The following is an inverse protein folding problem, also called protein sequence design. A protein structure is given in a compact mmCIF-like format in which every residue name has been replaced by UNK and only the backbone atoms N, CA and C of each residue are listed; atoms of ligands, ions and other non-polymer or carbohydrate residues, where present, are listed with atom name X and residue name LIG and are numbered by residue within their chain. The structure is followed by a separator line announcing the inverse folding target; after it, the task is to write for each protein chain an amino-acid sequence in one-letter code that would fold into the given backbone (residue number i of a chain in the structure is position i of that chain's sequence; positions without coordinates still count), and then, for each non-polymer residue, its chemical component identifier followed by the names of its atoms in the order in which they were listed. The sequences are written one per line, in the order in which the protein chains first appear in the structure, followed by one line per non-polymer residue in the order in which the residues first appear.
data_IF_141185637714
#
_entry.id   IF_141185637714
#
_cell.length_a   1.000
_cell.length_b   1.000
_cell.length_c   1.000
_cell.angle_alpha   90.00
_cell.angle_beta   90.00
_cell.angle_gamma   90.00
#
_symmetry.space_group_name_H-M   'P 1'
#
loop_
_entity.id
_entity.type
_entity.pdbx_description
1 polymer ?
#
# COMPACT_ATOMS: atom_id res chain seq x y z
N UNK A 1 21.31 10.32 -41.90
CA UNK A 1 20.96 9.33 -40.83
C UNK A 1 22.12 7.91 -40.60
N UNK A 2 22.77 7.96 -39.08
CA UNK A 2 23.66 6.97 -38.65
C UNK A 2 22.30 6.10 -38.04
N UNK A 3 21.93 5.06 -38.85
CA UNK A 3 20.92 3.70 -38.16
C UNK A 3 22.04 2.94 -37.22
N UNK A 4 22.28 3.97 -35.88
CA UNK A 4 22.76 2.64 -35.03
C UNK A 4 21.85 1.70 -34.70
N UNK A 5 21.93 0.45 -35.10
CA UNK A 5 20.98 -1.06 -35.07
C UNK A 5 22.32 -1.26 -33.66
N UNK A 6 21.50 -1.12 -32.72
CA UNK A 6 22.00 -2.09 -31.40
C UNK A 6 21.51 -3.26 -31.65
N UNK A 7 22.29 -4.02 -32.15
CA UNK A 7 22.28 -5.29 -32.20
C UNK A 7 22.03 -6.27 -30.88
N UNK A 8 21.10 -6.34 -30.04
CA UNK A 8 21.08 -6.72 -28.48
C UNK A 8 20.38 -8.06 -28.99
N UNK A 9 21.68 -8.66 -28.86
CA UNK A 9 21.57 -9.95 -28.54
C UNK A 9 20.90 -10.37 -27.17
N UNK A 10 19.78 -11.63 -27.33
CA UNK A 10 18.23 -11.78 -26.41
C UNK A 10 19.79 -12.34 -25.42
N UNK A 11 19.09 -12.23 -24.14
CA UNK A 11 20.51 -12.91 -23.10
C UNK A 11 19.78 -14.56 -22.82
N UNK A 12 20.27 -15.20 -22.20
CA UNK A 12 19.88 -16.50 -22.31
C UNK A 12 18.82 -16.80 -20.97
N UNK A 13 18.04 -18.18 -21.19
CA UNK A 13 16.82 -18.16 -20.56
C UNK A 13 17.62 -18.56 -19.61
N UNK A 14 16.91 -18.00 -18.23
CA UNK A 14 17.31 -18.06 -16.28
C UNK A 14 16.31 -19.02 -15.76
N UNK A 15 16.61 -19.75 -14.50
CA UNK A 15 16.13 -19.88 -13.73
C UNK A 15 16.45 -19.29 -12.40
N UNK A 16 15.89 -18.82 -11.37
CA UNK A 16 16.14 -18.23 -9.83
C UNK A 16 15.54 -19.16 -8.88
N UNK A 17 15.78 -19.89 -7.98
CA UNK A 17 15.04 -20.49 -7.07
C UNK A 17 15.23 -19.44 -5.58
N UNK A 18 13.64 -19.54 -4.94
CA UNK A 18 13.67 -18.92 -3.71
C UNK A 18 12.73 -18.97 -2.52
N UNK A 19 12.90 -18.63 -1.67
CA UNK A 19 11.96 -19.16 -0.88
C UNK A 19 10.39 -18.36 -0.89
N UNK A 20 10.34 -16.85 -1.58
CA UNK A 20 9.19 -16.16 -1.77
C UNK A 20 9.90 -15.27 -3.01
N UNK A 21 8.65 -15.09 -3.91
CA UNK A 21 9.17 -14.41 -4.68
C UNK A 21 7.93 -13.33 -4.99
N UNK A 22 7.93 -11.89 -4.89
CA UNK A 22 7.27 -10.86 -5.21
C UNK A 22 7.67 -9.72 -5.95
N UNK A 23 6.19 -9.91 -6.72
CA UNK A 23 5.73 -9.17 -8.04
C UNK A 23 6.04 -7.96 -7.87
N UNK A 24 6.39 -7.19 -8.09
CA UNK A 24 6.55 -5.47 -8.07
C UNK A 24 7.26 -5.01 -6.54
N UNK A 25 8.07 -3.85 -7.39
CA UNK A 25 9.08 -3.41 -6.34
C UNK A 25 8.24 -1.97 -4.93
N UNK A 26 7.62 -1.99 -5.29
CA UNK A 26 6.41 -0.68 -4.90
C UNK A 26 6.49 -1.05 -3.63
N UNK A 27 5.91 0.20 -2.45
CA UNK A 27 6.18 0.23 -1.20
C UNK A 27 5.81 -1.25 -0.41
N UNK A 28 4.87 -1.53 -0.99
CA UNK A 28 4.37 -3.18 -0.41
C UNK A 28 5.01 -4.21 -1.17
N UNK A 29 5.62 -4.63 -1.70
CA UNK A 29 6.58 -5.30 -2.06
C UNK A 29 8.30 -5.67 -1.19
N UNK A 30 8.35 -4.23 -1.28
CA UNK A 30 9.55 -4.20 -0.32
C UNK A 30 9.36 -4.32 0.87
N UNK A 31 8.78 -3.71 1.74
CA UNK A 31 8.27 -4.03 3.11
C UNK A 31 7.85 -5.28 3.31
N UNK A 32 7.03 -6.15 2.49
CA UNK A 32 7.27 -7.73 2.46
C UNK A 32 8.14 -8.53 2.05
N UNK A 33 9.33 -8.38 1.11
CA UNK A 33 10.51 -8.75 1.43
C UNK A 33 11.78 -8.36 2.35
N UNK A 34 11.56 -7.17 3.22
CA UNK A 34 12.28 -7.01 4.00
C UNK A 34 11.75 -7.92 5.31
N UNK A 35 10.51 -8.04 5.38
CA UNK A 35 10.25 -8.81 6.84
C UNK A 35 9.95 -10.07 6.32
N UNK A 36 10.08 -10.65 5.37
CA UNK A 36 10.44 -12.14 4.74
C UNK A 36 11.87 -11.84 5.03
N UNK A 37 12.55 -11.64 4.70
CA UNK A 37 13.97 -12.11 4.98
C UNK A 37 14.45 -11.74 6.18
N UNK A 38 14.13 -10.96 6.90
CA UNK A 38 13.95 -10.80 8.71
C UNK A 38 13.89 -12.53 9.22
N UNK A 39 12.37 -12.88 8.98
CA UNK A 39 12.64 -13.69 9.09
C UNK A 39 13.30 -15.32 8.20
N UNK A 40 14.59 -14.95 8.21
CA UNK A 40 15.45 -16.05 7.09
C UNK A 40 15.11 -16.43 6.01
N UNK A 41 14.05 -15.71 5.02
CA UNK A 41 13.60 -16.28 3.83
C UNK A 41 14.89 -15.80 2.61
N UNK A 42 14.88 -16.73 1.60
CA UNK A 42 15.52 -16.48 0.86
C UNK A 42 13.94 -15.63 -0.20
N UNK A 43 14.67 -14.05 -0.72
CA UNK A 43 13.53 -13.68 -1.69
C UNK A 43 14.29 -13.20 -2.78
N UNK A 44 13.39 -13.13 -3.64
CA UNK A 44 12.89 -12.21 -5.07
C UNK A 44 12.15 -11.49 -5.54
N UNK A 45 12.28 -10.38 -5.58
CA UNK A 45 11.60 -9.12 -6.23
C UNK A 45 11.55 -9.25 -7.63
N UNK A 46 10.39 -9.51 -8.23
CA UNK A 46 10.57 -9.14 -9.84
C UNK A 46 9.96 -7.77 -10.40
N UNK A 47 10.75 -6.93 -10.67
CA UNK A 47 10.16 -5.67 -11.52
C UNK A 47 10.00 -5.08 -12.89
N UNK A 48 9.56 -4.60 -13.19
CA UNK A 48 9.02 -4.31 -14.92
C UNK A 48 9.51 -3.39 -15.21
N UNK A 49 9.56 -2.26 -14.30
CA UNK A 49 10.46 -1.02 -14.45
C UNK A 49 11.88 -1.04 -14.14
N UNK A 50 12.51 0.54 -14.22
CA UNK A 50 13.87 0.16 -14.59
C UNK A 50 14.41 0.70 -12.84
N UNK A 51 13.13 1.18 -12.67
CA UNK A 51 13.45 1.28 -11.17
C UNK A 51 12.35 1.05 -10.47
N UNK A 52 12.87 0.76 -8.55
CA UNK A 52 11.79 0.25 -7.84
C UNK A 52 10.62 1.85 -7.68
N UNK A 53 9.82 1.15 -6.49
CA UNK A 53 9.03 2.78 -6.49
C UNK A 53 7.60 2.45 -6.63
N UNK A 54 7.45 2.61 -7.85
CA UNK A 54 6.01 2.60 -8.74
C UNK A 54 5.05 3.60 -8.39
N UNK A 55 3.98 3.32 -7.96
CA UNK A 55 3.05 4.76 -7.54
C UNK A 55 3.51 5.41 -6.16
N UNK A 56 3.94 4.28 -5.30
CA UNK A 56 4.63 4.88 -4.15
C UNK A 56 5.79 6.08 -3.98
N UNK A 57 6.66 5.63 -5.02
CA UNK A 57 7.74 6.77 -4.87
C UNK A 57 6.70 8.26 -5.15
N UNK A 58 5.32 8.16 -5.63
CA UNK A 58 5.15 9.32 -6.37
C UNK A 58 4.23 10.27 -5.27
N UNK A 59 3.83 9.34 -4.21
CA UNK A 59 3.12 9.70 -2.91
C UNK A 59 3.48 10.93 -2.27
N UNK A 60 2.73 12.07 -2.39
CA UNK A 60 3.02 13.13 -2.32
C UNK A 60 2.49 13.41 -0.65
N UNK A 61 1.91 13.03 -0.16
CA UNK A 61 1.09 12.72 1.56
C UNK A 61 1.50 12.21 2.51
N UNK A 62 0.87 11.54 3.26
CA UNK A 62 1.84 10.75 4.43
C UNK A 62 1.41 9.56 4.89
N UNK A 63 1.28 8.52 5.99
CA UNK A 63 0.95 7.79 5.70
C UNK A 63 0.04 7.57 7.09
N UNK A 64 -1.23 7.24 6.96
CA UNK A 64 -2.10 7.37 8.01
C UNK A 64 -2.82 6.84 8.79
N UNK A 65 -2.02 6.94 10.33
CA UNK A 65 -2.18 5.97 11.42
C UNK A 65 -3.22 6.81 12.77
N UNK A 66 -3.59 5.67 13.35
CA UNK A 66 -3.77 6.06 14.89
C UNK A 66 -3.17 5.49 15.92
N UNK A 67 -3.29 6.40 17.25
CA UNK A 67 -2.68 5.82 18.26
C UNK A 67 -1.16 6.01 18.17
N UNK A 68 -0.37 6.53 17.13
CA UNK A 68 1.34 6.55 17.67
C UNK A 68 1.71 7.37 18.31
N UNK A 69 3.00 7.08 18.81
CA UNK A 69 4.08 7.51 19.98
C UNK A 69 4.08 9.20 19.65
N UNK A 70 3.82 9.54 17.39
CA UNK A 70 4.19 10.71 17.94
C UNK A 70 2.97 11.54 17.47
N UNK A 71 1.90 11.12 17.23
CA UNK A 71 0.65 11.76 17.77
C UNK A 71 0.59 12.38 19.21
N UNK A 72 1.10 11.61 20.31
CA UNK A 72 1.38 12.18 22.07
C UNK A 72 2.50 13.27 22.03
N UNK A 73 3.00 13.43 20.82
CA UNK A 73 3.78 14.39 20.96
C UNK A 73 3.30 16.06 20.43
N UNK A 74 1.98 15.71 20.07
CA UNK A 74 1.34 16.77 19.68
C UNK A 74 0.12 17.43 20.35
N UNK A 75 0.21 17.97 20.93
CA UNK A 75 -1.13 18.80 21.73
C UNK A 75 -2.38 18.86 21.39
N UNK A 76 -3.59 17.98 22.14
CA UNK A 76 -5.17 17.78 21.72
C UNK A 76 -5.33 18.84 20.95
N UNK A 77 -6.10 19.35 19.72
CA UNK A 77 -6.88 20.68 19.90
C UNK A 77 -8.28 20.16 19.35
N UNK A 78 -8.43 18.75 18.72
CA UNK A 78 -9.58 18.57 17.56
C UNK A 78 -10.92 18.25 17.99
N UNK A 79 -11.20 18.38 19.38
CA UNK A 79 -12.43 18.07 20.11
C UNK A 79 -13.71 18.18 19.29
N UNK A 80 -13.84 19.28 18.31
CA UNK A 80 -14.81 19.76 17.69
C UNK A 80 -15.04 18.49 16.54
N UNK A 81 -13.82 18.11 16.23
CA UNK A 81 -13.77 16.55 15.03
C UNK A 81 -14.28 15.69 15.40
N UNK A 82 -13.91 14.91 16.42
CA UNK A 82 -14.73 14.17 17.37
C UNK A 82 -15.95 13.97 17.33
N UNK A 83 -16.74 15.86 17.92
CA UNK A 83 -17.97 15.76 18.40
C UNK A 83 -18.98 15.47 17.01
N UNK A 84 -18.36 16.20 15.71
CA UNK A 84 -18.87 16.26 14.40
C UNK A 84 -18.68 14.55 13.96
N UNK A 85 -17.80 13.56 14.13
CA UNK A 85 -17.69 12.52 13.78
C UNK A 85 -19.28 11.88 14.69
N UNK A 86 -19.40 11.98 15.93
CA UNK A 86 -20.40 11.17 16.39
C UNK A 86 -21.33 11.72 15.97
N UNK A 87 -21.75 13.00 15.96
CA UNK A 87 -22.92 13.66 15.68
C UNK A 87 -23.26 12.88 14.09
N UNK A 88 -22.67 12.82 13.52
CA UNK A 88 -22.64 12.25 11.82
C UNK A 88 -22.95 10.92 11.98
N UNK A 89 -22.58 9.97 13.13
CA UNK A 89 -23.06 8.71 12.98
C UNK A 89 -24.49 8.96 12.98
N UNK A 90 -24.89 9.71 14.58
CA UNK A 90 -25.74 9.12 15.11
C UNK A 90 -27.44 9.85 14.11
N UNK A 91 -27.13 10.73 12.97
CA UNK A 91 -27.89 11.31 11.91
C UNK A 91 -27.89 10.53 10.74
N UNK A 92 -26.54 10.08 10.35
CA UNK A 92 -27.06 10.04 9.04
C UNK A 92 -26.74 8.19 8.69
N UNK A 93 -25.94 7.60 10.19
CA UNK A 93 -25.92 6.08 9.96
C UNK A 93 -26.37 5.38 10.91
N UNK A 94 -27.67 5.94 11.53
CA UNK A 94 -28.51 5.21 12.79
C UNK A 94 -29.16 3.94 12.75
N UNK A 95 -29.41 3.35 11.34
CA UNK A 95 -29.42 2.01 10.73
C UNK A 95 -28.64 1.63 10.72
N UNK A 96 -27.04 2.05 10.85
CA UNK A 96 -26.03 0.96 10.35
C UNK A 96 -25.49 0.06 11.43
N UNK A 97 -25.66 -0.72 11.77
CA UNK A 97 -25.00 -1.68 13.04
C UNK A 97 -23.63 -1.23 13.87
N UNK A 98 -22.84 -1.51 12.57
CA UNK A 98 -21.02 -1.34 12.58
C UNK A 98 -21.27 -0.18 13.37
N UNK A 99 -21.24 0.90 12.15
CA UNK A 99 -21.15 2.33 12.85
C UNK A 99 -21.90 2.95 14.21
N UNK A 100 -23.21 2.55 14.53
CA UNK A 100 -23.69 2.85 15.63
C UNK A 100 -22.66 2.14 16.97
N UNK A 101 -22.25 0.96 16.43
CA UNK A 101 -21.67 0.31 17.64
C UNK A 101 -20.01 1.05 17.93
N UNK A 102 -19.49 1.38 16.83
CA UNK A 102 -18.19 2.06 16.90
C UNK A 102 -18.42 3.55 17.71
N UNK A 103 -19.54 4.45 16.76
CA UNK A 103 -19.62 5.34 18.09
C UNK A 103 -20.39 5.29 19.20
N UNK A 104 -20.69 4.17 19.99
CA UNK A 104 -21.28 4.36 21.09
C UNK A 104 -19.52 3.74 21.68
N UNK A 105 -18.86 2.95 21.56
CA UNK A 105 -17.05 2.64 22.19
C UNK A 105 -16.37 4.10 22.06
N UNK A 106 -16.57 4.73 21.13
CA UNK A 106 -16.27 6.07 20.74
C UNK A 106 -16.82 7.09 21.53
N UNK A 107 -18.18 7.38 21.90
CA UNK A 107 -18.79 8.16 22.88
C UNK A 107 -17.92 8.00 24.12
N UNK A 108 -18.10 6.03 24.87
CA UNK A 108 -17.46 6.34 25.95
C UNK A 108 -15.66 6.94 26.10
N UNK A 109 -15.62 6.05 25.24
CA UNK A 109 -13.75 6.84 25.59
C UNK A 109 -13.72 8.26 25.49
N UNK A 110 -14.22 9.29 24.90
CA UNK A 110 -14.19 10.21 24.30
C UNK A 110 -14.81 11.22 25.78
N UNK A 111 -15.92 10.73 26.57
CA UNK A 111 -16.47 10.88 27.65
C UNK A 111 -15.28 11.06 29.14
N UNK A 112 -14.68 9.63 29.03
CA UNK A 112 -13.69 8.75 29.74
C UNK A 112 -12.40 9.90 29.29
N UNK A 113 -11.92 10.33 28.55
CA UNK A 113 -10.92 11.04 27.93
C UNK A 113 -10.85 12.71 28.65
N UNK A 114 -12.20 13.37 28.26
CA UNK A 114 -13.08 14.72 28.72
C UNK A 114 -12.83 14.71 30.41
N UNK A 115 -13.07 13.58 31.09
CA UNK A 115 -12.59 13.71 32.55
C UNK A 115 -11.65 13.67 33.38
N UNK A 116 -10.56 13.24 32.28
CA UNK A 116 -8.93 13.34 32.90
C UNK A 116 -8.35 13.36 31.52
N UNK A 117 -8.13 14.85 30.94
CA UNK A 117 -7.95 14.63 29.69
C UNK A 117 -5.98 14.16 30.02
N UNK A 118 -5.41 13.46 29.15
CA UNK A 118 -4.08 12.78 29.18
C UNK A 118 -3.60 12.40 27.26
N UNK A 119 -2.71 12.92 27.31
CA UNK A 119 -1.79 13.09 25.72
C UNK A 119 -2.81 13.19 24.93
N UNK A 120 -2.41 12.87 23.74
CA UNK A 120 -3.38 13.29 22.63
C UNK A 120 -4.59 12.08 22.59
N UNK A 121 -5.57 12.35 22.00
CA UNK A 121 -6.87 11.75 21.94
C UNK A 121 -6.90 11.31 20.74
N UNK A 122 -6.77 9.90 20.53
CA UNK A 122 -7.55 8.94 19.50
C UNK A 122 -7.70 7.74 19.88
N UNK A 123 -7.68 6.96 19.10
CA UNK A 123 -8.54 5.25 19.34
C UNK A 123 -8.28 4.79 18.22
N UNK A 124 -8.19 3.26 17.89
CA UNK A 124 -8.65 2.38 16.69
C UNK A 124 -10.16 2.96 16.38
N UNK A 125 -10.96 2.65 17.45
CA UNK A 125 -12.24 2.64 17.07
C UNK A 125 -12.75 4.15 16.75
N UNK A 126 -12.33 5.28 16.90
CA UNK A 126 -12.08 6.30 16.27
C UNK A 126 -11.98 6.48 14.74
N UNK A 127 -10.61 5.92 14.23
CA UNK A 127 -9.91 5.39 13.43
C UNK A 127 -10.92 4.63 12.22
N UNK A 128 -11.38 3.76 12.84
CA UNK A 128 -12.59 2.97 11.88
C UNK A 128 -13.56 3.46 11.54
N UNK A 129 -14.43 4.32 12.82
CA UNK A 129 -15.61 5.21 12.27
C UNK A 129 -15.36 6.31 11.96
N UNK A 130 -14.75 6.66 11.39
CA UNK A 130 -13.80 7.87 10.42
C UNK A 130 -13.82 6.91 8.71
N UNK A 131 -12.96 5.91 8.93
CA UNK A 131 -13.12 5.55 7.20
C UNK A 131 -14.61 4.58 7.30
N UNK A 132 -14.98 4.02 8.72
CA UNK A 132 -16.57 3.46 7.77
C UNK A 132 -17.40 4.82 7.29
N UNK A 133 -17.27 5.83 7.91
CA UNK A 133 -18.32 7.02 7.30
C UNK A 133 -17.45 7.64 6.42
N UNK A 134 -16.59 7.49 6.04
CA UNK A 134 -15.39 8.23 4.48
C UNK A 134 -16.30 7.18 3.73
N UNK A 135 -16.37 6.17 3.75
CA UNK A 135 -16.72 4.71 2.55
C UNK A 135 -18.06 4.52 2.61
N UNK A 136 -18.88 5.65 3.44
CA UNK A 136 -20.21 5.35 3.37
C UNK A 136 -21.10 4.36 4.18
N UNK A 137 -20.26 3.85 5.02
CA UNK A 137 -21.04 2.41 5.64
C UNK A 137 -20.94 1.65 4.77
N UNK A 138 -20.49 1.25 3.61
CA UNK A 138 -20.23 0.10 2.57
C UNK A 138 -19.31 -0.75 2.47
N UNK A 139 -18.08 -0.45 3.46
CA UNK A 139 -17.18 -0.80 3.64
C UNK A 139 -17.00 -2.22 4.59
N UNK A 140 -15.92 -3.36 4.13
CA UNK A 140 -16.12 -4.27 4.80
C UNK A 140 -15.25 -4.18 6.19
N UNK A 141 -16.05 -3.75 7.33
CA UNK A 141 -16.36 -3.66 8.79
C UNK A 141 -14.50 -4.60 9.21
N UNK A 142 -14.48 -5.80 8.82
CA UNK A 142 -13.35 -6.34 9.47
C UNK A 142 -11.76 -5.61 8.75
N UNK A 143 -11.99 -5.65 7.32
CA UNK A 143 -10.64 -4.93 6.51
C UNK A 143 -10.07 -3.30 7.10
N UNK A 144 -11.72 -2.61 7.54
CA UNK A 144 -11.62 -1.58 8.42
C UNK A 144 -10.59 -1.88 9.71
N UNK A 145 -11.38 -2.46 10.28
CA UNK A 145 -10.42 -3.22 11.74
C UNK A 145 -9.18 -3.65 11.19
N UNK A 146 -8.63 -4.62 10.25
CA UNK A 146 -7.29 -4.79 10.17
C UNK A 146 -6.43 -3.54 9.60
N UNK A 147 -7.24 -2.42 8.74
CA UNK A 147 -6.46 -1.15 8.68
C UNK A 147 -5.53 -0.52 10.10
N UNK A 148 -7.00 -0.66 10.71
CA UNK A 148 -6.85 0.64 11.62
C UNK A 148 -5.95 0.25 13.16
N UNK A 149 -6.49 -0.97 13.54
CA UNK A 149 -5.56 -1.80 14.68
C UNK A 149 -4.06 -1.96 14.34
N UNK A 150 -3.61 -2.17 13.13
CA UNK A 150 -2.16 -2.38 12.50
C UNK A 150 -1.21 -1.16 12.03
N UNK A 151 -2.37 0.28 12.40
CA UNK A 151 -1.80 1.10 11.68
C UNK A 151 -0.42 2.18 12.50
N UNK A 152 -0.45 1.68 14.31
CA UNK A 152 0.69 2.36 14.51
C UNK A 152 1.92 1.13 14.55
N UNK A 153 1.41 0.53 14.42
CA UNK A 153 2.87 -0.71 14.27
C UNK A 153 3.35 -0.89 12.91
N UNK A 154 2.60 -0.50 12.30
CA UNK A 154 3.44 0.11 10.96
C UNK A 154 4.25 1.13 10.90
N UNK A 155 3.58 2.55 11.56
CA UNK A 155 4.68 3.44 11.70
C UNK A 155 6.15 3.10 13.00
N UNK A 156 5.82 1.91 13.80
CA UNK A 156 6.95 1.49 14.99
C UNK A 156 7.92 0.38 13.56
N UNK A 157 7.34 -0.06 12.96
CA UNK A 157 8.04 -0.89 12.16
C UNK A 157 9.12 -0.07 10.98
N UNK A 158 8.65 1.20 10.21
CA UNK A 158 9.42 2.23 9.43
C UNK A 158 10.74 2.39 10.39
N UNK A 159 10.22 2.71 11.48
CA UNK A 159 11.20 3.33 12.56
C UNK A 159 12.38 2.30 12.92
N UNK A 160 11.56 1.46 13.25
CA UNK A 160 12.65 0.16 13.02
C UNK A 160 14.02 -0.09 12.05
N UNK A 161 13.64 0.53 11.17
CA UNK A 161 13.88 0.61 9.70
C UNK A 161 15.03 1.88 9.17
N UNK A 162 14.66 2.25 10.10
CA UNK A 162 15.10 3.91 9.81
C UNK A 162 14.21 4.76 9.11
N UNK A 163 13.29 4.49 9.39
CA UNK A 163 11.89 5.59 8.01
C UNK A 163 10.98 6.47 9.52
N UNK A 164 11.59 7.52 9.19
CA UNK A 164 10.99 8.12 10.51
C UNK A 164 9.94 9.42 9.91
N UNK A 165 8.54 8.79 9.89
CA UNK A 165 7.66 10.12 9.65
C UNK A 165 6.44 10.54 11.17
N UNK A 166 7.49 11.81 11.52
CA UNK A 166 7.28 12.41 13.07
C UNK A 166 6.30 13.21 12.76
N UNK A 167 6.27 13.75 11.81
CA UNK A 167 5.20 15.16 11.41
C UNK A 167 4.12 14.81 11.55
N UNK A 168 3.23 14.76 12.17
CA UNK A 168 1.79 14.95 12.27
C UNK A 168 0.69 15.50 12.05
N UNK A 169 -0.14 15.91 11.06
CA UNK A 169 -0.71 16.93 10.44
C UNK A 169 -2.28 16.09 10.18
N UNK A 170 -2.89 17.27 9.77
CA UNK A 170 -4.75 16.96 9.83
C UNK A 170 -4.82 16.49 8.15
N UNK A 171 -5.34 15.52 7.85
CA UNK A 171 -6.22 14.99 6.65
C UNK A 171 -7.54 15.01 6.40
N UNK A 172 -7.91 14.95 5.37
CA UNK A 172 -9.02 15.41 4.95
C UNK A 172 -10.23 14.03 5.39
N UNK A 173 -11.35 14.36 5.87
CA UNK A 173 -11.39 13.37 6.30
C UNK A 173 -11.84 12.63 7.85
N UNK A 174 -10.32 12.84 8.13
CA UNK A 174 -10.54 12.09 9.85
C UNK A 174 -10.67 13.45 10.68
N UNK A 175 -10.95 13.05 11.87
CA UNK A 175 -11.67 13.69 13.11
C UNK A 175 -10.44 14.43 13.39
N UNK A 176 -9.31 14.06 13.43
CA UNK A 176 -7.82 14.02 14.92
C UNK A 176 -6.76 14.04 13.60
N UNK A 177 -5.27 14.73 13.82
CA UNK A 177 -4.62 14.54 12.94
C UNK A 177 -4.00 12.85 13.14
N UNK A 178 -4.33 12.65 11.87
CA UNK A 178 -3.13 11.04 11.59
C UNK A 178 -2.14 11.18 10.28
N UNK A 179 -2.25 11.74 10.01
CA UNK A 179 -1.13 11.61 8.85
C UNK A 179 0.32 12.17 9.17
N UNK A 180 1.43 11.17 9.09
CA UNK A 180 2.56 11.00 9.38
C UNK A 180 3.30 11.22 8.16
N UNK A 181 4.12 12.15 8.32
CA UNK A 181 5.02 12.70 7.23
C UNK A 181 6.45 13.23 7.45
N UNK A 182 7.55 12.62 6.74
CA UNK A 182 9.06 12.96 7.20
C UNK A 182 9.05 14.50 7.04
N UNK A 183 10.41 14.91 7.60
CA UNK A 183 10.30 16.04 7.77
C UNK A 183 12.20 15.89 7.41
N UNK A 184 12.68 16.58 6.59
CA UNK A 184 13.81 16.67 6.08
C UNK A 184 14.99 17.63 7.24
N UNK A 185 16.51 17.60 6.88
CA UNK A 185 17.69 18.36 7.90
C UNK A 185 16.93 19.79 8.22
N UNK A 186 16.05 20.49 7.58
CA UNK A 186 15.40 21.80 7.57
C UNK A 186 14.83 21.94 7.73
N UNK A 187 13.79 21.05 8.69
CA UNK A 187 12.93 21.05 9.64
C UNK A 187 11.57 20.87 8.93
N UNK A 188 12.09 20.62 7.37
CA UNK A 188 10.67 21.01 6.47
C UNK A 188 9.87 19.64 6.63
N UNK A 189 8.60 19.63 6.36
CA UNK A 189 7.84 18.10 5.56
C UNK A 189 8.26 17.98 4.21
N UNK A 190 8.36 16.87 4.09
CA UNK A 190 8.64 16.21 2.57
C UNK A 190 7.67 15.48 2.17
N UNK A 191 8.08 14.83 0.55
CA UNK A 191 6.60 13.59 0.25
C UNK A 191 7.49 12.74 0.89
N UNK A 192 6.35 11.91 1.57
CA UNK A 192 6.45 10.06 1.78
C UNK A 192 7.08 9.43 0.55
N UNK A 193 6.83 9.42 -0.03
CA UNK A 193 6.92 8.53 -1.04
C UNK A 193 8.30 8.54 -1.55
N UNK A 194 8.86 9.80 -1.87
CA UNK A 194 10.19 10.35 -2.18
C UNK A 194 10.94 10.11 -1.32
N UNK A 195 10.91 10.00 -0.08
CA UNK A 195 11.59 9.79 1.01
C UNK A 195 11.55 8.13 1.59
N UNK A 196 10.24 7.60 1.56
CA UNK A 196 10.70 6.46 1.94
C UNK A 196 11.15 4.99 1.30
N UNK A 197 10.53 5.76 -0.08
CA UNK A 197 11.00 4.39 -1.26
C UNK A 197 12.67 4.28 -1.26
N UNK A 198 14.01 5.21 -1.64
CA UNK A 198 14.79 5.00 -1.28
C UNK A 198 15.72 4.32 -0.02
N UNK A 199 15.05 3.88 0.95
CA UNK A 199 15.32 4.04 2.44
C UNK A 199 15.03 2.23 2.29
N UNK A 200 13.43 1.84 1.64
CA UNK A 200 12.93 0.49 1.81
C UNK A 200 14.21 -0.16 0.84
N UNK A 201 14.75 0.42 -0.53
CA UNK A 201 15.35 -0.09 -1.39
C UNK A 201 16.79 -0.56 -0.51
N UNK A 202 17.34 0.83 -0.01
CA UNK A 202 18.69 -0.14 0.76
C UNK A 202 17.94 -1.00 2.02
N UNK A 203 17.03 -0.93 2.81
CA UNK A 203 17.08 -2.33 3.69
C UNK A 203 16.83 -3.52 3.00
N UNK A 204 15.96 -3.32 1.32
CA UNK A 204 16.05 -4.38 1.07
C UNK A 204 17.67 -5.22 0.49
N UNK A 205 18.82 -4.42 0.29
CA UNK A 205 19.74 -4.34 0.00
C UNK A 205 20.81 -5.13 1.07
N UNK A 206 20.51 -4.59 1.94
CA UNK A 206 21.10 -4.72 3.57
C UNK A 206 20.55 -6.03 3.65
N UNK A 207 19.35 -6.72 3.43
CA UNK A 207 18.70 -7.83 3.77
C UNK A 207 19.03 -8.94 2.45
N UNK A 208 19.77 -8.79 1.85
CA UNK A 208 20.28 -9.90 0.70
C UNK A 208 18.96 -10.27 -0.19
N UNK A 209 18.14 -9.54 -0.39
CA UNK A 209 16.81 -9.18 -1.07
C UNK A 209 17.40 -8.78 -2.56
N UNK A 210 17.45 -9.75 -3.50
CA UNK A 210 17.44 -9.94 -4.86
C UNK A 210 16.20 -8.82 -5.80
N UNK A 211 16.87 -7.77 -6.17
CA UNK A 211 15.56 -7.40 -7.31
C UNK A 211 16.23 -7.53 -8.69
N UNK A 212 15.03 -7.62 -9.49
CA UNK A 212 15.13 -8.17 -10.62
C UNK A 212 14.29 -7.00 -11.81
N UNK A 213 14.94 -6.07 -11.88
CA UNK A 213 14.59 -4.68 -12.73
C UNK A 213 14.64 -5.27 -14.23
N UNK A 214 13.20 -4.50 -14.53
CA UNK A 214 12.90 -4.21 -16.21
C UNK A 214 12.73 -6.13 -16.71
N UNK A 215 12.43 -6.68 -15.29
CA UNK A 215 11.73 -8.00 -15.67
C UNK A 215 10.32 -7.96 -15.59
N UNK A 216 9.50 -8.31 -16.82
CA UNK A 216 7.70 -8.36 -16.70
C UNK A 216 7.29 -9.54 -15.84
N UNK A 217 6.60 -9.97 -14.93
CA UNK A 217 6.30 -11.04 -14.82
C UNK A 217 4.96 -11.61 -15.25
N UNK A 218 4.39 -12.28 -16.03
CA UNK A 218 3.32 -12.70 -16.90
C UNK A 218 2.39 -14.19 -16.68
N UNK A 219 3.09 -15.06 -15.94
CA UNK A 219 2.28 -16.10 -15.48
C UNK A 219 2.83 -16.41 -14.09
N UNK A 220 1.54 -16.89 -13.29
CA UNK A 220 1.88 -17.29 -11.93
C UNK A 220 2.36 -19.15 -12.18
N UNK A 221 3.28 -19.94 -11.56
CA UNK A 221 2.86 -21.27 -12.02
C UNK A 221 2.51 -21.76 -10.85
N UNK A 222 1.69 -22.84 -11.19
CA UNK A 222 1.47 -24.00 -10.07
C UNK A 222 1.31 -25.20 -10.36
N UNK A 223 1.41 -25.85 -9.34
CA UNK A 223 1.86 -27.25 -9.23
C UNK A 223 0.65 -27.89 -9.59
N UNK A 224 0.84 -29.44 -9.56
CA UNK A 224 -0.61 -30.21 -10.36
C UNK A 224 -2.23 -30.20 -9.31
N UNK A 225 -1.92 -29.44 -7.62
CA UNK A 225 -2.62 -29.13 -6.93
C UNK A 225 -3.47 -28.33 -6.82
N UNK A 226 -2.94 -27.19 -7.66
CA UNK A 226 -2.97 -25.32 -8.31
C UNK A 226 -2.83 -24.63 -7.30
N UNK A 227 -1.74 -25.26 -6.35
CA UNK A 227 -0.54 -24.22 -5.75
C UNK A 227 0.46 -23.50 -6.21
N UNK A 228 0.28 -22.17 -5.68
CA UNK A 228 1.50 -21.30 -6.56
C UNK A 228 2.59 -21.05 -6.31
N UNK A 229 3.52 -21.83 -7.35
CA UNK A 229 5.09 -22.07 -7.07
C UNK A 229 5.86 -21.52 -7.39
N UNK A 230 5.82 -19.98 -8.09
CA UNK A 230 6.68 -19.13 -8.75
C UNK A 230 5.79 -18.59 -9.67
N UNK A 231 6.83 -17.86 -10.55
CA UNK A 231 6.59 -17.01 -11.84
C UNK A 231 7.14 -17.18 -12.68
N UNK A 232 6.73 -17.23 -14.05
CA UNK A 232 7.58 -16.68 -15.16
C UNK A 232 7.51 -15.55 -15.57
N UNK A 233 8.62 -14.94 -16.06
CA UNK A 233 8.64 -13.66 -16.09
C UNK A 233 9.45 -13.22 -17.79
N UNK A 234 9.51 -11.98 -18.47
CA UNK A 234 10.49 -11.77 -19.31
C UNK A 234 11.33 -10.90 -19.17
N UNK A 235 12.41 -10.88 -19.52
CA UNK A 235 13.73 -9.84 -19.26
C UNK A 235 13.78 -8.72 -20.21
N UNK A 236 14.56 -7.75 -20.18
CA UNK A 236 15.01 -6.63 -21.04
C UNK A 236 15.00 -6.72 -22.81
N UNK A 237 15.75 -8.24 -22.68
CA UNK A 237 15.90 -8.65 -24.10
C UNK A 237 14.83 -9.88 -25.02
N UNK A 238 13.85 -9.86 -24.20
CA UNK A 238 13.43 -10.91 -24.46
C UNK A 238 13.13 -12.05 -23.87
N UNK A 239 14.50 -12.54 -23.07
CA UNK A 239 14.79 -13.66 -22.28
C UNK A 239 13.59 -14.21 -21.51
N UNK A 240 13.32 -15.84 -21.04
CA UNK A 240 12.37 -16.51 -20.29
C UNK A 240 13.56 -15.88 -19.27
N UNK A 241 13.07 -15.25 -17.81
CA UNK A 241 13.23 -15.43 -16.19
C UNK A 241 12.44 -16.19 -15.30
N UNK A 242 12.49 -17.30 -14.87
CA UNK A 242 11.79 -18.15 -14.23
C UNK A 242 12.15 -17.84 -12.81
N UNK A 243 11.18 -17.87 -11.65
CA UNK A 243 11.66 -17.90 -10.22
C UNK A 243 10.68 -18.83 -9.64
N UNK A 244 11.39 -19.85 -9.09
CA UNK A 244 10.72 -20.99 -8.21
C UNK A 244 10.71 -20.41 -7.03
N UNK A 245 9.33 -20.62 -6.40
CA UNK A 245 8.97 -20.33 -4.99
C UNK A 245 7.78 -21.30 -4.46
N UNK A 246 8.44 -21.07 -2.97
CA UNK A 246 7.53 -21.77 -1.99
C UNK A 246 5.97 -20.55 -1.85
N UNK A 247 6.23 -19.54 -2.49
CA UNK A 247 5.04 -18.35 -1.93
C UNK A 247 5.49 -17.48 -3.16
N UNK A 248 4.42 -16.69 -3.47
CA UNK A 248 4.03 -15.77 -4.56
C UNK A 248 2.99 -14.35 -3.62
N UNK A 249 3.96 -13.57 -4.04
CA UNK A 249 3.08 -12.19 -3.30
C UNK A 249 2.98 -11.27 -4.43
N UNK A 250 1.40 -10.91 -4.47
CA UNK A 250 1.47 -10.25 -5.73
C UNK A 250 1.20 -8.32 -4.84
N UNK A 251 2.21 -7.80 -5.48
CA UNK A 251 2.57 -6.16 -5.17
C UNK A 251 2.08 -5.16 -6.37
N UNK A 252 1.30 -5.75 -7.18
CA UNK A 252 2.11 -5.31 -9.17
C UNK A 252 1.26 -3.84 -8.95
N UNK A 253 0.45 -3.22 -7.43
CA UNK A 253 -0.21 -2.00 -8.20
C UNK A 253 -1.26 -2.47 -8.77
N UNK A 254 -2.26 -1.35 -9.09
CA UNK A 254 -3.46 -1.68 -9.80
C UNK A 254 -3.11 -1.29 -11.11
N UNK A 255 -4.49 -0.73 -12.37
CA UNK A 255 -3.95 -0.83 -13.52
C UNK A 255 -4.68 0.51 -13.89
N UNK A 256 -4.14 1.51 -13.20
CA UNK A 256 -4.11 3.01 -13.77
C UNK A 256 -3.63 3.57 -15.01
N UNK A 257 -2.75 3.18 -15.17
CA UNK A 257 -1.71 3.61 -16.86
C UNK A 257 -2.13 2.75 -17.82
N UNK A 258 -3.28 1.45 -17.54
CA UNK A 258 -3.78 0.65 -18.52
C UNK A 258 -5.09 1.61 -18.69
N UNK A 259 -5.05 2.23 -19.83
CA UNK A 259 -6.75 2.78 -19.74
C UNK A 259 -7.56 2.63 -20.80
N UNK A 260 -6.94 1.10 -21.89
CA UNK A 260 -7.98 0.31 -22.22
C UNK A 260 -8.47 -0.49 -21.27
N UNK A 261 -8.05 -1.04 -20.30
CA UNK A 261 -8.53 -1.79 -19.12
C UNK A 261 -9.42 -0.46 -18.09
N UNK A 262 -8.82 0.81 -18.18
CA UNK A 262 -9.86 1.47 -17.05
C UNK A 262 -11.17 1.67 -17.49
N UNK A 263 -11.25 2.37 -19.32
CA UNK A 263 -12.51 1.69 -19.90
C UNK A 263 -13.40 0.75 -20.34
N UNK A 264 -12.64 -0.26 -20.22
CA UNK A 264 -13.18 -1.78 -20.03
C UNK A 264 -14.20 -2.00 -18.56
N UNK A 265 -13.41 -1.42 -17.76
CA UNK A 265 -14.41 -1.13 -16.39
C UNK A 265 -15.77 0.38 -15.88
N UNK A 266 -14.95 0.95 -16.54
CA UNK A 266 -15.93 2.07 -16.40
C UNK A 266 -15.20 3.48 -17.64
N UNK A 267 -16.43 3.34 -18.98
CA UNK A 267 -16.54 3.27 -20.15
C UNK A 267 -16.51 4.82 -20.21
N UNK A 268 -17.01 5.43 -18.95
CA UNK A 268 -17.32 7.02 -18.71
C UNK A 268 -15.79 7.49 -18.89
N UNK A 269 -14.82 7.13 -18.44
CA UNK A 269 -13.58 8.03 -18.29
C UNK A 269 -12.58 7.78 -19.71
N UNK A 270 -13.53 7.65 -20.65
CA UNK A 270 -12.94 7.49 -22.13
C UNK A 270 -11.87 8.93 -22.58
N UNK A 271 -10.92 8.69 -22.69
CA UNK A 271 -10.30 9.97 -23.03
C UNK A 271 -9.78 10.97 -22.06
N UNK A 272 -9.93 10.33 -20.36
CA UNK A 272 -8.91 10.83 -19.24
C UNK A 272 -7.85 10.41 -19.55
N UNK A 273 -6.84 11.46 -18.92
CA UNK A 273 -5.46 11.02 -18.28
C UNK A 273 -4.77 10.27 -17.52
N UNK A 274 -4.00 9.86 -17.29
CA UNK A 274 -3.35 9.12 -15.93
C UNK A 274 -2.23 9.98 -15.37
N UNK A 275 -2.35 9.88 -14.09
CA UNK A 275 -0.62 10.40 -13.15
C UNK A 275 0.13 9.37 -12.43
N UNK A 276 -0.54 8.09 -13.23
CA UNK A 276 0.02 6.88 -12.55
C UNK A 276 1.23 6.37 -13.14
N UNK A 277 2.27 5.58 -12.50
CA UNK A 277 3.28 5.12 -13.01
C UNK A 277 3.35 3.95 -14.26
N UNK A 278 3.88 4.30 -15.11
CA UNK A 278 3.82 3.36 -16.36
C UNK A 278 3.61 1.64 -16.22
N UNK A 279 4.42 1.51 -14.82
CA UNK A 279 4.21 0.25 -14.45
C UNK A 279 2.88 -0.68 -14.05
N UNK A 280 1.68 0.38 -13.86
CA UNK A 280 0.44 0.21 -13.03
C UNK A 280 -0.26 -0.06 -14.68
N UNK A 281 0.04 -1.56 -14.86
CA UNK A 281 -0.93 -2.31 -15.91
C UNK A 281 -1.87 -3.41 -15.81
N UNK A 282 -1.87 -3.31 -14.80
CA UNK A 282 -2.66 -4.34 -14.37
C UNK A 282 -2.76 -5.91 -14.18
N UNK A 283 -0.94 -6.29 -14.72
CA UNK A 283 -0.59 -7.55 -15.15
C UNK A 283 -0.85 -8.44 -13.55
N UNK A 284 -0.70 -7.69 -12.76
CA UNK A 284 -0.68 -8.69 -11.55
C UNK A 284 -2.40 -9.26 -11.30
N UNK A 285 -3.53 -8.46 -11.72
CA UNK A 285 -4.80 -8.83 -11.86
C UNK A 285 -4.97 -9.93 -12.80
N UNK A 286 -4.31 -9.93 -14.08
CA UNK A 286 -4.58 -11.07 -15.25
C UNK A 286 -3.89 -12.14 -14.88
N UNK A 287 -2.64 -11.98 -14.20
CA UNK A 287 -2.34 -13.39 -13.72
C UNK A 287 -3.00 -14.07 -12.49
N UNK A 288 -3.39 -13.40 -11.63
CA UNK A 288 -4.20 -14.18 -10.55
C UNK A 288 -5.74 -14.44 -11.09
N UNK A 289 -6.26 -13.73 -11.95
CA UNK A 289 -7.57 -14.18 -12.36
C UNK A 289 -7.35 -15.31 -13.42
N UNK A 290 -6.85 -15.37 -13.91
CA UNK A 290 -5.92 -16.72 -14.65
C UNK A 290 -6.03 -17.76 -13.95
N UNK A 291 -5.46 -18.05 -12.84
CA UNK A 291 -5.81 -19.35 -12.03
C UNK A 291 -6.61 -19.28 -10.79
N UNK A 292 -7.68 -18.52 -11.30
CA UNK A 292 -9.47 -18.41 -10.45
C UNK A 292 -9.36 -17.43 -9.57
N UNK A 293 -8.40 -16.12 -9.11
CA UNK A 293 -8.73 -15.46 -8.37
C UNK A 293 -9.91 -14.83 -8.74
N UNK A 294 -10.75 -14.22 -7.47
CA UNK A 294 -12.15 -13.46 -7.81
C UNK A 294 -11.28 -12.03 -7.77
N UNK A 295 -12.20 -10.76 -8.41
CA UNK A 295 -12.02 -9.70 -8.07
C UNK A 295 -13.26 -8.66 -7.71
N UNK A 296 -12.88 -7.24 -6.64
CA UNK A 296 -14.17 -6.93 -6.55
C UNK A 296 -14.28 -5.82 -6.43
N UNK A 297 -15.22 -4.92 -6.78
CA UNK A 297 -15.43 -3.69 -7.15
C UNK A 297 -14.29 -2.99 -8.74
N UNK A 298 -14.05 -3.62 -9.19
CA UNK A 298 -13.40 -3.10 -10.85
C UNK A 298 -13.62 -1.90 -11.43
N UNK A 299 -14.88 -1.76 -11.27
CA UNK A 299 -15.33 -0.29 -11.76
C UNK A 299 -15.33 1.29 -10.53
N UNK A 300 -14.80 0.47 -9.73
CA UNK A 300 -14.86 1.81 -8.45
C UNK A 300 -13.28 2.70 -8.59
N UNK A 301 -12.86 2.81 -9.93
CA UNK A 301 -11.88 3.58 -10.36
C UNK A 301 -11.90 4.98 -10.06
N UNK A 302 -10.86 5.97 -8.97
CA UNK A 302 -10.62 7.02 -8.52
C UNK A 302 -10.38 7.94 -9.63
N UNK A 303 -10.88 9.23 -9.57
CA UNK A 303 -10.49 10.05 -10.85
C UNK A 303 -9.56 11.37 -9.97
#
# INVERSE_FOLDING_TARGET
KIEVKADETKAEDSTVDADVVIVGAGGAGMTAAITAAGEGKSVVIVESQPMVGGNSVRATGGMNAGKTVYQDENEFGESAGVEKTLKTAAEKYADNETITALAKTVSEQWAAYQANPTGYFDSVELMELDTMIGGKGINDPALVETLCANSADAIDWLDEHGITLHNVSSFGGASVKRIHRPVNDEGKVVSVGSYMIPLLEENCEKAGVQILLNTTANEILTDANGAAVGVKATGSTGETVTVNAKAVVLTTGGFGANLDMVVKYKPELKGFMTTNAAGAQGQGIEMATAIGAGTVDMDQIQI
#
